data_IF_499985663461
#
_entry.id   IF_499985663461
#
_cell.length_a   1.000
_cell.length_b   1.000
_cell.length_c   1.000
_cell.angle_alpha   90.00
_cell.angle_beta   90.00
_cell.angle_gamma   90.00
#
_symmetry.space_group_name_H-M   'P 1'
#
loop_
_entity.id
_entity.type
_entity.pdbx_description
1 polymer ?
#
# COMPACT_ATOMS: atom_id res chain seq x y z
N UNK A 1 -1.76 0.44 19.13
CA UNK A 1 -2.31 1.09 17.74
C UNK A 1 -1.30 1.86 17.02
N UNK A 2 -0.84 2.92 17.11
CA UNK A 2 0.13 3.78 16.69
C UNK A 2 1.22 3.48 16.93
N UNK A 3 1.60 2.70 17.72
CA UNK A 3 3.21 2.49 18.42
C UNK A 3 3.47 0.54 17.29
N UNK A 4 2.48 -0.21 17.05
CA UNK A 4 2.73 -1.15 16.29
C UNK A 4 2.79 -0.99 14.65
N UNK A 5 1.61 -0.04 14.64
CA UNK A 5 1.45 0.86 13.08
C UNK A 5 3.15 1.13 12.54
N UNK A 6 3.78 2.09 13.46
CA UNK A 6 5.12 2.48 12.97
C UNK A 6 5.68 1.58 13.30
N UNK A 7 6.16 0.34 13.82
CA UNK A 7 7.04 -0.51 14.53
C UNK A 7 7.29 -0.77 12.79
N UNK A 8 5.89 -1.94 12.26
CA UNK A 8 5.38 -2.28 10.73
C UNK A 8 5.89 -1.83 9.93
N UNK A 9 5.37 -0.22 9.71
CA UNK A 9 6.02 0.82 8.84
C UNK A 9 7.85 1.05 8.67
N UNK A 10 8.25 1.11 10.03
CA UNK A 10 9.67 1.09 10.06
C UNK A 10 10.92 -0.37 9.37
N UNK A 11 9.84 -1.42 10.20
CA UNK A 11 10.70 -2.53 9.48
C UNK A 11 10.49 -3.07 8.14
N UNK A 12 9.25 -2.39 7.56
CA UNK A 12 9.37 -2.53 6.11
C UNK A 12 10.20 -1.85 5.08
N UNK A 13 10.49 -0.27 5.66
CA UNK A 13 11.16 0.22 4.98
C UNK A 13 12.98 0.12 5.82
N UNK A 14 13.27 -0.78 6.75
CA UNK A 14 14.60 -1.27 6.93
C UNK A 14 14.72 -3.02 5.92
N UNK A 15 13.76 -3.78 6.05
CA UNK A 15 14.04 -4.82 5.54
C UNK A 15 14.03 -4.90 4.07
N UNK A 16 13.15 -4.26 3.19
CA UNK A 16 12.74 -3.89 1.30
C UNK A 16 12.01 -5.30 0.85
N UNK A 17 11.86 -5.14 -0.11
CA UNK A 17 11.16 -6.36 -1.00
C UNK A 17 12.02 -8.00 -0.78
N UNK A 18 11.59 -8.92 -0.65
CA UNK A 18 12.04 -9.99 -1.13
C UNK A 18 12.51 -10.30 -2.37
N UNK A 19 13.10 -11.39 -2.65
CA UNK A 19 13.74 -11.72 -4.17
C UNK A 19 12.85 -12.41 -4.75
N UNK A 20 12.56 -11.87 -5.92
CA UNK A 20 11.42 -11.95 -6.64
C UNK A 20 11.59 -12.30 -7.70
N UNK A 21 10.51 -13.49 -8.21
CA UNK A 21 10.14 -14.37 -9.02
C UNK A 21 9.31 -13.38 -10.27
N UNK A 22 10.09 -12.86 -11.84
CA UNK A 22 9.34 -11.87 -12.32
C UNK A 22 8.08 -12.56 -12.76
N UNK A 23 7.19 -12.19 -12.80
CA UNK A 23 5.67 -11.93 -12.94
C UNK A 23 5.65 -11.34 -14.50
N UNK A 24 5.06 -12.00 -15.91
CA UNK A 24 4.61 -11.12 -17.13
C UNK A 24 3.34 -10.07 -16.90
N UNK A 25 3.99 -9.52 -16.23
CA UNK A 25 2.42 -8.15 -16.36
C UNK A 25 3.42 -6.72 -16.83
N UNK A 26 3.16 -6.08 -17.52
CA UNK A 26 2.88 -4.71 -17.94
C UNK A 26 2.84 -3.68 -17.14
N UNK A 27 3.81 -3.07 -16.22
CA UNK A 27 3.63 -2.10 -15.62
C UNK A 27 2.88 -0.92 -16.36
N UNK A 28 3.58 -0.66 -17.88
CA UNK A 28 2.65 0.32 -18.49
C UNK A 28 1.00 0.57 -18.65
N UNK A 29 0.55 -0.56 -18.13
CA UNK A 29 -1.09 -1.00 -18.19
C UNK A 29 -1.62 0.23 -16.56
N UNK A 30 -0.35 0.59 -15.98
CA UNK A 30 -0.42 1.21 -14.43
C UNK A 30 -0.30 2.94 -14.91
N UNK A 31 -0.77 4.09 -15.82
CA UNK A 31 -0.41 4.91 -16.42
C UNK A 31 -0.23 5.93 -14.78
N UNK A 32 0.29 6.93 -14.74
CA UNK A 32 0.66 7.76 -13.81
C UNK A 32 -0.63 9.13 -13.90
N UNK A 33 -1.20 9.59 -15.07
CA UNK A 33 -2.30 10.12 -15.66
C UNK A 33 -3.28 9.69 -16.08
N UNK A 34 -4.71 9.42 -15.60
CA UNK A 34 -5.40 10.03 -14.24
C UNK A 34 -5.03 9.07 -13.43
N UNK A 35 -4.84 9.69 -12.66
CA UNK A 35 -4.55 8.93 -11.24
C UNK A 35 -5.84 8.38 -10.40
N UNK A 36 -5.58 7.16 -10.64
CA UNK A 36 -6.36 5.68 -10.29
C UNK A 36 -5.96 5.36 -8.73
N UNK A 37 -7.14 4.99 -8.37
CA UNK A 37 -6.91 3.64 -7.56
C UNK A 37 -6.81 2.51 -8.05
N UNK A 38 -5.24 1.79 -7.85
CA UNK A 38 -4.99 0.50 -8.97
C UNK A 38 -5.74 -0.55 -7.75
N UNK A 39 -6.28 -1.42 -8.09
CA UNK A 39 -6.65 -2.53 -7.46
C UNK A 39 -6.35 -4.10 -7.76
N UNK A 40 -5.18 -4.73 -7.37
CA UNK A 40 -4.95 -6.29 -7.80
C UNK A 40 -6.18 -7.31 -7.17
N UNK A 41 -6.60 -7.90 -7.87
CA UNK A 41 -8.32 -8.17 -7.56
C UNK A 41 -7.35 -9.77 -8.02
N UNK A 42 -7.80 -11.23 -7.18
CA UNK A 42 -7.93 -12.58 -7.15
C UNK A 42 -7.91 -13.60 -6.25
N UNK A 43 -7.94 -14.48 -6.36
CA UNK A 43 -7.92 -15.67 -5.48
C UNK A 43 -7.08 -15.66 -4.09
N UNK A 44 -7.16 -16.44 -2.79
CA UNK A 44 -5.82 -16.42 -2.37
C UNK A 44 -4.87 -17.18 -2.93
N UNK A 45 -3.65 -16.44 -2.89
CA UNK A 45 -2.41 -17.64 -2.92
C UNK A 45 -2.19 -17.47 -4.42
N UNK A 46 -2.85 -16.49 -5.35
CA UNK A 46 -2.96 -16.26 -6.85
C UNK A 46 -1.65 -15.22 -7.40
N UNK A 47 -0.55 -14.82 -6.03
CA UNK A 47 0.18 -13.77 -6.43
C UNK A 47 0.50 -12.32 -6.50
N UNK A 48 -1.07 -12.05 -5.83
CA UNK A 48 -0.98 -10.64 -6.04
C UNK A 48 0.27 -9.60 -5.12
N UNK A 49 -0.12 -10.19 -4.04
CA UNK A 49 1.90 -9.68 -2.91
C UNK A 49 2.62 -9.33 -3.92
N UNK A 50 2.99 -10.87 -4.44
CA UNK A 50 4.29 -10.59 -5.35
C UNK A 50 4.28 -9.57 -6.36
N UNK A 51 3.12 -9.72 -7.12
CA UNK A 51 2.66 -8.27 -7.95
C UNK A 51 2.83 -6.90 -7.63
N UNK A 52 2.28 -6.38 -6.63
CA UNK A 52 2.82 -5.59 -5.58
C UNK A 52 3.99 -4.71 -5.45
N UNK A 53 5.03 -6.08 -4.94
CA UNK A 53 6.59 -6.14 -4.92
C UNK A 53 7.03 -6.29 -5.83
N UNK A 54 6.62 -6.47 -7.57
CA UNK A 54 7.15 -6.24 -8.59
C UNK A 54 6.97 -4.77 -9.11
N UNK A 55 6.20 -4.05 -8.42
CA UNK A 55 5.78 -2.96 -9.36
C UNK A 55 6.40 -1.91 -8.45
N UNK A 56 6.54 -1.97 -6.72
CA UNK A 56 7.52 -1.05 -5.87
C UNK A 56 8.46 -1.22 -6.05
N UNK A 57 9.53 -2.83 -6.46
CA UNK A 57 10.62 -2.40 -7.47
C UNK A 57 10.78 -1.53 -8.74
N UNK A 58 9.80 -1.46 -9.43
CA UNK A 58 10.13 -0.95 -10.60
C UNK A 58 10.23 0.28 -10.28
N UNK A 59 8.78 1.02 -8.93
CA UNK A 59 9.15 2.17 -8.61
C UNK A 59 10.13 3.10 -7.42
N UNK A 60 10.46 2.17 -7.33
CA UNK A 60 12.13 2.84 -6.68
C UNK A 60 13.17 3.02 -7.26
N UNK A 61 13.17 2.71 -8.57
CA UNK A 61 14.11 3.46 -9.36
C UNK A 61 13.62 4.49 -10.11
N UNK A 62 12.69 4.91 -9.82
CA UNK A 62 12.44 6.57 -10.06
C UNK A 62 11.79 7.64 -9.15
N UNK A 63 11.43 6.73 -8.34
CA UNK A 63 10.79 7.26 -6.21
C UNK A 63 11.83 7.19 -5.37
N UNK A 64 12.09 7.93 -4.80
CA UNK A 64 12.76 7.60 -3.45
C UNK A 64 12.25 6.60 -2.14
N UNK A 65 12.95 5.81 -1.47
CA UNK A 65 12.39 4.60 -1.19
C UNK A 65 11.65 5.35 0.14
N UNK A 66 11.56 6.71 0.89
CA UNK A 66 10.64 6.94 1.84
C UNK A 66 9.47 7.45 1.17
N UNK A 67 9.17 7.60 -0.17
CA UNK A 67 7.85 7.73 -0.91
C UNK A 67 6.81 6.57 -1.34
N UNK A 68 7.36 5.04 -0.99
CA UNK A 68 6.82 3.90 -1.09
C UNK A 68 6.76 3.24 0.28
N UNK A 69 5.96 2.96 0.41
CA UNK A 69 5.09 1.97 1.36
C UNK A 69 4.19 1.15 0.84
N UNK A 70 4.10 0.36 1.49
CA UNK A 70 3.39 -1.27 1.93
C UNK A 70 3.18 -2.08 3.12
N UNK A 71 2.12 -2.15 3.32
CA UNK A 71 1.09 -2.92 4.43
C UNK A 71 0.42 -3.59 4.35
N UNK A 72 0.82 -5.38 4.81
CA UNK A 72 -0.12 -6.12 5.03
C UNK A 72 -0.99 -6.11 6.08
N UNK A 73 -2.35 -6.04 5.74
CA UNK A 73 -3.68 -6.01 7.07
C UNK A 73 -3.80 -7.38 6.69
N UNK A 74 -3.25 -8.38 7.38
CA UNK A 74 -2.77 -9.92 7.50
C UNK A 74 -2.37 -9.64 8.82
N UNK A 75 -1.23 -8.60 9.09
CA UNK A 75 -0.30 -8.88 10.11
C UNK A 75 -0.76 -8.73 11.86
N UNK A 76 -0.82 -9.56 12.47
CA UNK A 76 -1.76 -9.81 13.58
C UNK A 76 -1.13 -8.93 14.94
N UNK A 77 -0.18 -7.91 14.82
CA UNK A 77 -0.01 -6.75 15.63
C UNK A 77 -0.87 -5.05 15.11
N UNK A 78 -0.96 -5.38 13.67
CA UNK A 78 -2.33 -4.31 13.12
C UNK A 78 -3.76 -4.70 13.39
N UNK A 79 -4.41 -3.87 14.67
CA UNK A 79 -5.83 -3.79 14.69
C UNK A 79 -6.64 -4.00 13.58
N UNK A 80 -7.45 -4.26 13.46
CA UNK A 80 -8.56 -4.38 12.20
C UNK A 80 -9.82 -3.47 12.37
N UNK A 81 -8.80 -2.18 12.67
CA UNK A 81 -10.07 -0.78 12.78
C UNK A 81 -9.97 0.15 12.01
N UNK A 82 -11.09 0.78 11.53
CA UNK A 82 -11.04 2.40 10.51
C UNK A 82 -9.67 3.27 11.19
N UNK A 83 -9.66 3.36 12.64
CA UNK A 83 -8.45 4.06 12.86
C UNK A 83 -7.09 3.24 12.46
N UNK A 84 -6.80 2.76 12.37
CA UNK A 84 -5.38 2.13 11.70
C UNK A 84 -5.26 2.39 10.53
N UNK A 85 -6.37 2.76 9.80
CA UNK A 85 -6.10 3.03 8.00
C UNK A 85 -6.17 4.80 8.68
N UNK A 86 -6.91 5.64 9.40
CA UNK A 86 -7.01 7.10 9.22
C UNK A 86 -5.37 7.23 10.23
N UNK A 87 -4.71 6.92 10.84
CA UNK A 87 -3.80 7.20 11.38
C UNK A 87 -2.46 6.32 10.23
N UNK A 88 -2.64 5.80 9.54
CA UNK A 88 -1.71 5.44 8.49
C UNK A 88 -0.66 6.29 7.92
N UNK A 89 -1.16 7.77 7.42
CA UNK A 89 -0.77 8.63 6.61
C UNK A 89 -0.01 9.98 7.62
N UNK A 90 -0.73 10.32 8.68
CA UNK A 90 -0.23 10.93 9.82
C UNK A 90 1.23 10.68 10.47
N UNK A 91 0.99 8.97 10.63
CA UNK A 91 2.22 8.41 11.18
C UNK A 91 3.37 8.59 9.94
N UNK A 92 3.28 7.70 8.84
CA UNK A 92 3.96 8.08 7.41
C UNK A 92 4.51 9.33 7.87
N UNK A 93 4.28 10.57 7.85
CA UNK A 93 4.57 11.88 7.64
C UNK A 93 5.25 12.29 8.85
N UNK A 94 5.22 11.44 10.10
CA UNK A 94 5.69 11.75 11.48
C UNK A 94 6.94 11.22 11.22
N UNK A 95 7.20 10.22 11.00
CA UNK A 95 8.47 9.04 10.58
C UNK A 95 9.44 9.72 9.70
N UNK A 96 9.08 10.12 9.00
CA UNK A 96 9.88 9.99 7.45
C UNK A 96 9.26 11.31 6.69
N UNK A 97 8.84 12.73 7.31
CA UNK A 97 8.34 13.85 6.41
C UNK A 97 7.23 13.70 5.76
N UNK A 98 6.87 14.94 5.76
CA UNK A 98 5.78 14.99 4.33
C UNK A 98 6.60 14.90 3.00
N UNK A 99 5.96 14.14 2.37
CA UNK A 99 6.41 14.35 1.10
C UNK A 99 5.96 14.69 -0.23
N UNK A 100 6.70 14.66 -1.39
CA UNK A 100 5.43 15.58 -2.76
C UNK A 100 4.82 14.20 -3.50
N UNK A 101 5.17 13.39 -3.01
CA UNK A 101 4.39 12.26 -3.68
C UNK A 101 4.52 10.60 -2.67
N UNK A 102 3.02 10.15 -2.79
CA UNK A 102 3.19 8.92 -1.10
C UNK A 102 2.50 7.70 -2.13
N UNK A 103 3.26 6.62 -2.63
CA UNK A 103 2.73 5.52 -2.78
C UNK A 103 2.32 4.39 -1.63
N UNK A 104 1.03 4.22 -1.51
CA UNK A 104 0.58 3.17 -0.60
C UNK A 104 0.11 2.07 -1.16
N UNK A 105 0.68 0.70 -0.99
CA UNK A 105 0.53 -0.21 -1.28
C UNK A 105 -0.25 -1.04 0.15
N UNK A 106 -1.42 -1.43 -0.16
CA UNK A 106 -2.53 -1.64 0.65
C UNK A 106 -2.55 -2.51 0.97
N UNK A 107 -2.20 -3.93 1.17
CA UNK A 107 -2.31 -5.67 1.11
C UNK A 107 -3.37 -6.13 1.74
N UNK A 108 -4.44 -7.03 1.28
CA UNK A 108 -5.48 -7.46 2.16
C UNK A 108 -6.28 -6.10 2.78
N UNK A 109 -6.57 -4.98 2.63
CA UNK A 109 -7.37 -3.93 2.90
C UNK A 109 -8.47 -4.42 3.21
N UNK A 110 -9.26 -5.14 2.66
CA UNK A 110 -10.89 -5.45 3.08
C UNK A 110 -10.58 -5.98 4.42
N UNK A 111 -9.99 -6.63 5.64
CA UNK A 111 -9.87 -6.72 6.72
C UNK A 111 -9.80 -5.89 7.75
N UNK A 112 -10.13 -4.40 7.22
CA UNK A 112 -10.16 -2.89 7.58
C UNK A 112 -11.83 -2.70 7.45
N UNK A 113 -12.59 -2.11 8.83
CA UNK A 113 -13.47 -2.02 8.44
C UNK A 113 -13.45 -0.28 7.89
N UNK A 114 -14.73 0.09 7.02
CA UNK A 114 -14.95 1.41 6.19
C UNK A 114 -13.51 1.41 5.59
N UNK A 115 -12.79 0.48 4.77
CA UNK A 115 -11.11 1.02 3.93
C UNK A 115 -12.05 1.75 2.91
N UNK A 116 -13.01 0.95 1.89
CA UNK A 116 -13.88 1.93 0.95
C UNK A 116 -13.81 3.25 1.35
N UNK A 117 -14.36 3.81 2.49
CA UNK A 117 -14.90 5.25 2.52
C UNK A 117 -13.39 5.87 2.77
N UNK A 118 -12.49 5.60 3.73
CA UNK A 118 -11.43 6.14 3.68
C UNK A 118 -10.27 6.03 2.30
N UNK A 119 -10.74 5.08 1.74
CA UNK A 119 -10.17 5.14 -0.03
C UNK A 119 -10.38 6.26 -0.93
N UNK A 120 -11.58 6.13 -0.78
CA UNK A 120 -12.08 7.26 -1.83
C UNK A 120 -11.90 8.66 -1.03
N UNK A 121 -12.02 9.19 0.46
CA UNK A 121 -11.53 10.24 0.53
C UNK A 121 -10.15 10.49 0.71
N UNK A 122 -9.00 9.64 0.82
CA UNK A 122 -7.76 9.44 0.15
C UNK A 122 -7.17 10.36 -1.03
N UNK A 123 -8.37 9.16 -1.82
CA UNK A 123 -7.87 9.85 -3.41
C UNK A 123 -8.19 11.32 -3.30
N UNK A 124 -9.70 11.52 -3.06
CA UNK A 124 -10.28 13.09 -3.63
C UNK A 124 -9.11 13.95 -2.83
N UNK A 125 -9.28 13.74 -1.48
CA UNK A 125 -8.64 15.03 -1.03
C UNK A 125 -6.74 14.88 -1.16
N UNK A 126 -6.30 14.09 -1.66
CA UNK A 126 -4.88 13.64 -1.34
C UNK A 126 -3.99 13.46 -2.38
N UNK A 127 -3.94 14.82 -3.61
CA UNK A 127 -3.41 14.87 -4.76
C UNK A 127 -2.20 13.96 -4.63
N UNK A 128 -1.30 14.08 -3.53
CA UNK A 128 -0.17 13.42 -3.27
C UNK A 128 -0.13 11.98 -2.98
N UNK A 129 -0.92 11.43 -3.09
CA UNK A 129 -1.21 9.89 -2.80
C UNK A 129 -1.53 9.20 -3.93
N UNK A 130 -1.19 7.79 -4.21
CA UNK A 130 -1.24 6.94 -5.00
C UNK A 130 -1.80 5.43 -4.30
N UNK A 131 -2.72 5.03 -4.55
CA UNK A 131 -3.31 4.50 -3.72
C UNK A 131 -2.89 2.91 -4.12
N UNK A 132 -2.73 1.59 -4.46
CA UNK A 132 -2.77 0.48 -4.39
C UNK A 132 -3.05 -0.73 -3.99
N UNK A 133 -4.13 -1.24 -4.15
CA UNK A 133 -4.90 -2.24 -2.97
C UNK A 133 -5.10 -3.36 -3.86
N UNK A 134 -4.91 -4.35 -3.00
CA UNK A 134 -4.82 -5.69 -2.76
C UNK A 134 -6.06 -6.59 -2.13
N UNK A 135 -6.89 -7.87 -2.50
CA UNK A 135 -8.03 -8.10 -1.12
C UNK A 135 -8.49 -9.53 -2.12
N UNK A 136 -8.65 -10.33 -1.21
CA UNK A 136 -9.53 -11.85 -1.87
C UNK A 136 -11.18 -11.33 -2.86
N UNK A 137 -10.84 -11.95 -3.93
CA UNK A 137 -12.10 -11.04 -4.73
C UNK A 137 -13.81 -11.65 -3.98
N UNK A 138 -13.67 -12.40 -2.74
CA UNK A 138 -15.01 -12.44 -1.97
C UNK A 138 -15.78 -11.50 -1.20
N UNK A 139 -14.39 -10.69 -1.37
CA UNK A 139 -14.31 -9.45 0.12
C UNK A 139 -14.34 -8.59 -0.79
N UNK A 140 -14.29 -7.62 -2.05
CA UNK A 140 -13.73 -6.78 -2.61
C UNK A 140 -15.07 -6.31 -3.31
#
# INVERSE_FOLDING_TARGET
MREDLAKVLVEWQETWTPELVERDFDVSLIPDKPRKVVTFAGCRRSGKTYLMFQLINELSKKAPREEIFYINFEDERLEKRTETLTELIPTIEELYGKKDGLYLFLDEIQNIPGWDSWVRRVHDSRRDVRLFLSGSSSKL
#
